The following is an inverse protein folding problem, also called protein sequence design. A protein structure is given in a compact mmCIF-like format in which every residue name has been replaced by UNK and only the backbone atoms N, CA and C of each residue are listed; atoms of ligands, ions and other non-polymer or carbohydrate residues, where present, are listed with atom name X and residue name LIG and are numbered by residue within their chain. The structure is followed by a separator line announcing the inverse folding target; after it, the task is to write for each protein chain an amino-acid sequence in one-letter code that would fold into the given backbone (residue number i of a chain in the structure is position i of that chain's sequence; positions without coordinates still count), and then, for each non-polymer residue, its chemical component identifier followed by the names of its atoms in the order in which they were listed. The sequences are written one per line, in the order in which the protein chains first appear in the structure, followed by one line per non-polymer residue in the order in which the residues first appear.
data_IF_861501737474
#
_entry.id   IF_861501737474
#
_cell.length_a   1.000
_cell.length_b   1.000
_cell.length_c   1.000
_cell.angle_alpha   90.00
_cell.angle_beta   90.00
_cell.angle_gamma   90.00
#
_symmetry.space_group_name_H-M   'P 1'
#
loop_
_entity.id
_entity.type
_entity.pdbx_description
1 polymer ?
#
# COMPACT_ATOMS: atom_id res chain seq x y z
N UNK A 1 7.42 -4.31 54.05
CA UNK A 1 8.34 -4.06 52.79
C UNK A 1 7.18 -3.54 51.91
N UNK A 2 6.79 -2.37 51.80
CA UNK A 2 6.05 -1.54 50.39
C UNK A 2 6.75 -1.25 49.89
N UNK A 3 6.20 -1.95 48.37
CA UNK A 3 7.45 -1.73 47.05
C UNK A 3 7.06 -0.28 46.79
N UNK A 4 7.95 0.56 46.54
CA UNK A 4 7.54 1.73 46.07
C UNK A 4 7.95 1.69 44.30
N UNK A 5 6.65 1.64 43.69
CA UNK A 5 6.51 1.38 42.55
C UNK A 5 6.96 2.93 41.91
N UNK A 6 8.22 3.15 41.47
CA UNK A 6 8.57 4.41 40.57
C UNK A 6 7.56 4.10 39.16
N UNK A 7 7.23 5.53 39.60
CA UNK A 7 5.90 5.79 38.35
C UNK A 7 7.04 6.33 37.22
N UNK A 8 8.12 6.80 37.56
CA UNK A 8 8.92 7.01 36.02
C UNK A 8 8.68 6.30 34.77
N UNK A 9 8.50 4.45 35.28
CA UNK A 9 8.45 3.42 34.47
C UNK A 9 7.40 3.54 33.83
N UNK A 10 6.31 3.90 34.49
CA UNK A 10 5.17 3.44 33.59
C UNK A 10 5.01 4.14 32.73
N UNK A 11 5.25 5.66 32.92
CA UNK A 11 5.54 6.98 32.18
C UNK A 11 5.87 6.67 30.83
N UNK A 12 6.95 5.61 30.77
CA UNK A 12 7.98 5.19 29.37
C UNK A 12 7.00 3.72 28.87
N UNK A 13 6.31 2.91 29.52
CA UNK A 13 5.88 1.84 28.55
C UNK A 13 4.52 2.89 27.95
N UNK A 14 3.66 3.99 28.54
CA UNK A 14 2.90 4.76 27.79
C UNK A 14 3.30 5.11 26.39
N UNK A 15 4.36 5.49 26.41
CA UNK A 15 5.51 6.37 25.35
C UNK A 15 5.30 5.38 24.23
N UNK A 16 5.83 3.92 24.48
CA UNK A 16 5.99 3.07 23.70
C UNK A 16 4.69 2.92 23.02
N UNK A 17 3.89 2.78 23.72
CA UNK A 17 2.00 2.14 23.03
C UNK A 17 1.90 3.70 22.30
N UNK A 18 2.04 4.74 22.27
CA UNK A 18 1.21 5.64 21.70
C UNK A 18 2.54 5.93 20.19
N UNK A 19 3.51 5.53 20.12
CA UNK A 19 4.16 5.11 18.78
C UNK A 19 3.31 3.63 18.35
N UNK A 20 1.73 4.11 18.15
CA UNK A 20 1.15 3.78 16.87
C UNK A 20 1.16 4.30 15.87
N UNK A 21 2.54 4.37 15.22
CA UNK A 21 3.15 4.61 14.36
C UNK A 21 2.04 3.75 13.16
N UNK A 22 1.32 4.75 12.96
CA UNK A 22 -0.16 4.08 11.82
C UNK A 22 0.97 3.42 10.87
N UNK A 23 0.47 2.30 10.87
CA UNK A 23 0.99 1.19 9.95
C UNK A 23 0.08 2.13 8.10
N UNK A 24 0.80 3.48 8.09
CA UNK A 24 0.97 3.94 7.00
C UNK A 24 1.56 3.09 6.04
N UNK A 25 0.51 2.23 5.29
CA UNK A 25 1.54 1.09 4.88
C UNK A 25 2.32 0.72 3.80
N UNK A 26 3.76 0.90 4.10
CA UNK A 26 4.20 1.06 2.28
C UNK A 26 4.42 1.60 1.60
N UNK A 27 3.78 3.35 1.97
CA UNK A 27 3.63 4.44 1.25
C UNK A 27 5.19 5.10 1.09
N UNK A 28 6.20 4.04 0.86
CA UNK A 28 7.75 4.69 1.00
C UNK A 28 8.95 3.53 0.28
N UNK A 29 8.05 3.28 -1.43
CA UNK A 29 9.68 2.95 -2.22
C UNK A 29 8.56 2.61 -3.28
N UNK A 30 7.56 3.26 -4.03
CA UNK A 30 6.66 3.02 -5.69
C UNK A 30 7.04 4.42 -5.89
N UNK A 31 7.29 5.19 -7.09
CA UNK A 31 7.22 6.03 -7.67
C UNK A 31 6.55 7.03 -7.25
N UNK A 32 6.44 8.52 -7.02
CA UNK A 32 5.88 9.58 -6.33
C UNK A 32 4.59 9.68 -6.94
N UNK A 33 4.42 8.99 -7.86
CA UNK A 33 2.69 9.06 -8.43
C UNK A 33 2.33 7.93 -9.08
N UNK A 34 2.93 6.17 -8.95
CA UNK A 34 2.42 5.18 -9.62
C UNK A 34 3.30 4.08 -8.48
N UNK A 35 2.09 3.07 -7.85
CA UNK A 35 2.53 1.59 -7.19
C UNK A 35 1.87 0.56 -7.82
N UNK A 36 2.76 -0.55 -7.74
CA UNK A 36 2.14 -2.06 -8.08
C UNK A 36 1.07 -1.98 -7.15
N UNK A 37 -0.34 -2.47 -7.68
CA UNK A 37 -1.38 -2.91 -6.89
C UNK A 37 -0.89 -4.11 -5.87
N UNK A 38 -1.22 -4.09 -4.34
CA UNK A 38 -0.15 -4.86 -3.63
C UNK A 38 -1.21 -6.24 -3.65
N UNK A 39 -2.80 -6.17 -3.88
CA UNK A 39 -4.23 -6.98 -4.14
C UNK A 39 -3.40 -7.52 -5.42
N UNK A 40 -3.23 -7.52 -6.08
CA UNK A 40 -2.77 -8.16 -7.48
C UNK A 40 -1.57 -8.10 -8.24
N UNK A 41 -0.36 -8.96 -7.51
CA UNK A 41 0.53 -9.65 -7.81
C UNK A 41 0.77 -10.24 -9.15
N UNK A 42 1.62 -10.04 -10.25
CA UNK A 42 1.77 -10.55 -11.41
C UNK A 42 -0.02 -10.99 -12.10
N UNK A 43 -0.80 -9.71 -12.27
CA UNK A 43 -1.76 -9.92 -12.48
C UNK A 43 -1.99 -10.03 -14.40
N UNK A 44 -2.22 -10.62 -14.57
CA UNK A 44 -2.45 -10.72 -16.00
C UNK A 44 -3.88 -10.12 -17.01
N UNK A 45 -2.99 -9.19 -17.73
CA UNK A 45 -4.29 -8.07 -18.54
C UNK A 45 -5.10 -8.57 -19.21
N UNK A 46 -4.99 -9.98 -19.49
CA UNK A 46 -5.30 -11.12 -20.13
C UNK A 46 -7.15 -11.14 -20.71
N UNK A 47 -7.67 -10.65 -19.13
CA UNK A 47 -9.00 -10.85 -19.37
C UNK A 47 -9.82 -9.54 -19.84
N UNK A 48 -9.20 -9.18 -20.37
CA UNK A 48 -9.69 -8.23 -21.05
C UNK A 48 -10.38 -6.66 -20.20
N UNK A 49 -11.60 -5.88 -20.59
CA UNK A 49 -12.85 -5.37 -19.46
C UNK A 49 -12.67 -5.18 -18.31
N UNK A 50 -12.91 -7.19 -17.88
CA UNK A 50 -13.18 -7.24 -16.65
C UNK A 50 -11.80 -7.54 -15.91
N UNK A 51 -10.67 -7.93 -16.53
CA UNK A 51 -9.47 -7.68 -16.06
C UNK A 51 -8.67 -5.65 -15.15
N UNK A 52 -9.08 -5.14 -16.48
CA UNK A 52 -8.83 -3.68 -16.48
C UNK A 52 -10.00 -3.02 -15.03
N UNK A 53 -11.12 -3.94 -15.46
CA UNK A 53 -12.12 -3.26 -14.00
C UNK A 53 -11.48 -3.75 -12.55
N UNK A 54 -11.42 -4.81 -12.67
CA UNK A 54 -10.69 -5.55 -11.14
C UNK A 54 -9.53 -4.55 -10.80
N UNK A 55 -8.44 -4.40 -11.52
CA UNK A 55 -7.30 -3.55 -11.41
C UNK A 55 -7.97 -2.45 -10.97
N UNK A 56 -8.14 -1.64 -11.64
CA UNK A 56 -8.87 -0.05 -11.10
C UNK A 56 -9.85 -0.34 -10.03
N UNK A 57 -10.56 -0.92 -9.60
CA UNK A 57 -11.17 -0.94 -8.07
C UNK A 57 -10.24 -1.29 -7.19
N UNK A 58 -9.38 -2.57 -7.51
CA UNK A 58 -8.47 -2.62 -6.15
C UNK A 58 -7.50 -1.38 -5.88
N UNK A 59 -7.02 -1.03 -6.76
CA UNK A 59 -6.53 0.23 -7.27
C UNK A 59 -6.95 1.84 -5.90
N UNK A 60 -8.17 1.82 -6.74
CA UNK A 60 -9.17 2.77 -6.13
C UNK A 60 -9.74 2.35 -4.66
N UNK A 61 -9.65 0.89 -4.00
CA UNK A 61 -9.65 0.28 -2.88
C UNK A 61 -8.27 0.71 -2.04
N UNK A 62 -7.35 0.85 -2.69
CA UNK A 62 -5.60 1.16 -2.12
C UNK A 62 -5.61 2.98 -2.21
N UNK A 63 -6.78 3.70 -2.61
CA UNK A 63 -6.75 5.22 -2.35
C UNK A 63 -6.33 5.38 -4.07
N UNK A 64 -5.70 5.26 -4.76
CA UNK A 64 -5.47 5.57 -6.17
C UNK A 64 -6.63 6.48 -6.95
N UNK A 65 -6.35 6.74 -7.76
CA UNK A 65 -7.62 7.35 -8.78
C UNK A 65 -8.08 6.46 -9.82
N UNK A 66 -7.26 5.72 -10.49
CA UNK A 66 -7.28 4.45 -11.47
C UNK A 66 -5.98 3.93 -11.21
N UNK A 67 -6.76 2.32 -12.00
CA UNK A 67 -5.59 1.38 -12.14
C UNK A 67 -5.54 1.13 -13.15
N UNK A 68 -4.24 0.86 -13.47
CA UNK A 68 -4.34 0.67 -15.44
C UNK A 68 -3.17 -0.76 -15.42
N UNK A 69 -3.52 -1.55 -16.03
CA UNK A 69 -2.57 -2.74 -16.88
C UNK A 69 -1.72 -2.32 -18.03
N UNK A 70 -0.35 -2.91 -17.22
CA UNK A 70 0.91 -2.90 -17.96
C UNK A 70 1.35 -4.32 -18.59
N UNK A 71 1.37 -4.58 -19.87
CA UNK A 71 1.87 -5.49 -20.46
C UNK A 71 3.26 -6.07 -20.88
N UNK A 72 4.17 -5.86 -20.43
CA UNK A 72 5.84 -6.14 -21.09
C UNK A 72 5.90 -7.42 -21.39
N UNK A 73 6.10 -6.97 -22.78
CA UNK A 73 5.51 -8.24 -23.74
C UNK A 73 7.13 -8.87 -23.43
N UNK A 74 8.42 -8.29 -23.17
CA UNK A 74 9.92 -8.70 -23.76
C UNK A 74 9.77 -9.65 -22.30
N UNK A 75 9.37 -9.12 -21.03
CA UNK A 75 9.14 -9.99 -19.89
C UNK A 75 8.35 -10.65 -19.62
N UNK A 76 6.92 -11.17 -20.64
CA UNK A 76 6.28 -11.59 -20.58
C UNK A 76 5.01 -11.48 -19.07
N UNK A 77 5.30 -10.29 -18.93
CA UNK A 77 4.91 -10.12 -17.69
C UNK A 77 4.11 -8.89 -17.47
N UNK A 78 2.71 -9.26 -16.83
CA UNK A 78 1.64 -8.47 -16.63
C UNK A 78 1.50 -7.58 -15.10
N UNK A 79 1.00 -6.56 -15.02
CA UNK A 79 1.44 -5.66 -13.77
C UNK A 79 0.33 -4.66 -13.88
N UNK A 80 -0.52 -4.75 -12.91
CA UNK A 80 -1.43 -3.91 -11.82
C UNK A 80 -0.81 -2.55 -11.86
N UNK A 81 -0.71 -1.46 -12.38
CA UNK A 81 0.04 -0.25 -11.18
C UNK A 81 -1.31 0.75 -11.63
N UNK A 82 -0.98 1.17 -10.31
CA UNK A 82 -2.44 2.28 -9.03
C UNK A 82 -1.33 3.63 -9.77
N UNK A 83 -2.47 4.58 -9.93
CA UNK A 83 -2.07 5.91 -10.57
C UNK A 83 -2.77 6.84 -9.47
N UNK A 84 -2.02 7.65 -8.71
CA UNK A 84 -2.47 9.20 -8.46
C UNK A 84 -2.96 10.18 -9.17
N UNK A 85 -3.75 11.09 -8.57
CA UNK A 85 -3.83 12.72 -8.96
C UNK A 85 -2.66 13.17 -9.71
N UNK A 86 -2.28 14.25 -10.61
CA UNK A 86 -0.98 14.62 -11.19
C UNK A 86 -0.02 13.90 -11.57
N UNK A 87 -0.32 12.56 -12.24
CA UNK A 87 0.58 11.75 -12.87
C UNK A 87 0.30 11.82 -14.29
N UNK A 88 1.11 13.11 -14.82
CA UNK A 88 1.51 13.22 -16.45
C UNK A 88 2.20 12.13 -17.24
#
# INVERSE_FOLDING_TARGET
MAKIINLSAILLLVLLVSTGIVEKGEAQAQGPCEWECKRLPNFKCWMGHVGENLCNDLCKNEGAIRGVCVSNATANSHRCLCRNSGCS
#
